data_IF_284593522202
#
_entry.id   IF_284593522202
#
_cell.length_a   1.000
_cell.length_b   1.000
_cell.length_c   1.000
_cell.angle_alpha   90.00
_cell.angle_beta   90.00
_cell.angle_gamma   90.00
#
_symmetry.space_group_name_H-M   'P 1'
#
loop_
_entity.id
_entity.type
_entity.pdbx_description
1 polymer ?
#
# COMPACT_ATOMS: atom_id res chain seq x y z
N UNK A 1 15.46 6.19 -0.78
CA UNK A 1 14.17 7.53 -0.32
C UNK A 1 12.93 6.24 0.07
N UNK A 2 12.18 5.97 0.74
CA UNK A 2 11.02 5.99 1.51
C UNK A 2 10.00 7.10 1.70
N UNK A 3 8.82 7.01 1.13
CA UNK A 3 8.00 7.70 1.75
C UNK A 3 6.37 7.45 1.16
N UNK A 4 5.69 7.78 2.17
CA UNK A 4 3.96 7.85 1.80
C UNK A 4 3.32 8.92 2.69
N UNK A 5 3.01 9.69 2.23
CA UNK A 5 2.27 10.89 2.87
C UNK A 5 0.59 11.34 1.77
N UNK A 6 0.19 11.74 2.87
CA UNK A 6 -1.23 13.05 1.99
C UNK A 6 -0.73 14.36 1.68
N UNK A 7 -0.96 14.89 0.18
CA UNK A 7 -0.31 15.72 -0.21
C UNK A 7 -1.64 16.58 -0.87
N UNK A 8 -2.18 17.69 0.01
CA UNK A 8 -3.20 18.73 -0.19
C UNK A 8 -4.01 18.39 1.22
N UNK A 9 -5.42 18.91 0.67
CA UNK A 9 -6.66 19.01 2.04
C UNK A 9 -7.65 17.98 0.80
N UNK A 10 -8.54 17.63 1.98
CA UNK A 10 -9.61 16.41 1.48
C UNK A 10 -10.29 17.66 0.44
N UNK A 11 -10.82 16.80 -0.64
CA UNK A 11 -11.60 17.25 -1.68
C UNK A 11 -12.84 16.28 -2.16
N UNK A 12 -13.15 16.32 -3.18
CA UNK A 12 -14.35 15.35 -3.97
C UNK A 12 -13.63 15.07 -4.90
N UNK A 13 -13.17 13.48 -5.23
CA UNK A 13 -12.86 13.34 -6.15
C UNK A 13 -14.00 11.76 -6.51
N UNK A 14 -14.46 11.27 -7.80
CA UNK A 14 -14.90 10.33 -8.41
C UNK A 14 -16.53 10.42 -7.53
N UNK A 15 -17.22 11.81 -7.08
CA UNK A 15 -18.59 12.07 -6.44
C UNK A 15 -18.27 11.53 -4.85
N UNK A 16 -16.97 11.47 -4.18
CA UNK A 16 -17.26 11.07 -2.84
C UNK A 16 -16.05 11.45 -2.32
N UNK A 17 -15.92 11.69 -0.62
CA UNK A 17 -14.91 12.42 -0.24
C UNK A 17 -13.57 11.57 -0.30
N UNK A 18 -12.64 12.14 -0.73
CA UNK A 18 -11.22 11.51 -0.60
C UNK A 18 -10.33 12.59 -0.23
N UNK A 19 -9.39 11.99 0.02
CA UNK A 19 -7.53 12.84 -0.51
C UNK A 19 -6.52 12.49 -1.27
N UNK A 20 -5.64 13.27 -2.05
CA UNK A 20 -4.79 12.89 -2.86
C UNK A 20 -3.81 12.75 -1.63
N UNK A 21 -2.83 11.57 -1.85
CA UNK A 21 -1.41 11.14 -1.53
C UNK A 21 -0.13 10.82 -2.65
N UNK A 22 0.41 10.74 -2.04
CA UNK A 22 1.84 10.07 -2.74
C UNK A 22 2.60 8.85 -2.20
N UNK A 23 3.17 8.65 -2.73
CA UNK A 23 4.29 7.23 -2.60
C UNK A 23 5.38 7.71 -3.31
N UNK A 24 6.62 7.73 -2.94
CA UNK A 24 7.83 7.98 -3.16
C UNK A 24 8.59 7.12 -2.63
N UNK A 25 9.35 5.92 -4.18
CA UNK A 25 10.25 4.60 -3.87
C UNK A 25 11.94 5.02 -4.25
N UNK A 26 12.65 5.38 -3.98
CA UNK A 26 13.69 6.16 -4.39
C UNK A 26 13.25 7.12 -5.78
N UNK A 27 13.81 6.98 -6.97
CA UNK A 27 13.46 8.32 -8.08
C UNK A 27 12.27 8.16 -8.47
N UNK A 28 11.55 6.54 -7.98
CA UNK A 28 9.79 7.08 -8.54
C UNK A 28 9.02 7.55 -7.08
N UNK A 29 7.84 8.02 -8.17
CA UNK A 29 6.87 8.42 -6.74
C UNK A 29 5.58 8.48 -8.03
N UNK A 30 4.41 8.15 -7.21
CA UNK A 30 3.39 8.30 -7.77
C UNK A 30 1.98 8.66 -6.91
N UNK A 31 1.13 9.39 -7.49
CA UNK A 31 0.09 10.03 -6.71
C UNK A 31 -0.93 9.39 -6.25
N UNK A 32 -2.04 9.31 -5.80
CA UNK A 32 -2.88 8.43 -5.82
C UNK A 32 -4.04 9.21 -5.10
N UNK A 33 -5.11 8.42 -5.06
CA UNK A 33 -6.40 9.05 -4.07
C UNK A 33 -7.15 8.01 -3.18
N UNK A 34 -7.11 8.84 -2.05
CA UNK A 34 -7.34 7.76 -0.98
C UNK A 34 -8.68 8.20 -0.63
N UNK A 35 -10.04 7.04 -0.64
CA UNK A 35 -11.37 7.82 -0.43
C UNK A 35 -11.29 7.31 0.89
N UNK A 36 -12.43 8.40 1.13
CA UNK A 36 -12.58 8.84 2.97
C UNK A 36 -13.54 8.44 3.58
N UNK A 37 -14.12 7.26 2.57
CA UNK A 37 -15.75 6.98 3.02
C UNK A 37 -16.08 5.85 4.00
N UNK A 38 -15.01 5.05 3.93
CA UNK A 38 -14.50 4.16 5.23
C UNK A 38 -13.52 4.25 6.04
N UNK A 39 -12.44 4.72 5.32
CA UNK A 39 -11.31 4.95 6.37
C UNK A 39 -11.04 6.60 6.02
N UNK A 40 -10.60 7.35 7.56
CA UNK A 40 -10.52 8.20 8.04
C UNK A 40 -8.56 8.65 7.47
N UNK A 41 -8.31 9.87 7.39
CA UNK A 41 -6.61 9.93 7.40
C UNK A 41 -5.85 9.16 8.11
N UNK A 42 -6.56 9.37 9.14
CA UNK A 42 -5.75 8.81 10.58
C UNK A 42 -5.77 7.26 10.53
N UNK A 43 -6.79 6.91 9.97
CA UNK A 43 -6.71 5.25 9.96
C UNK A 43 -6.14 5.03 8.73
N UNK A 44 -5.77 5.71 7.76
CA UNK A 44 -4.49 5.52 6.84
C UNK A 44 -3.03 5.26 6.93
N UNK A 45 -2.89 6.28 7.80
CA UNK A 45 -1.68 6.81 8.43
C UNK A 45 -1.28 5.61 9.45
N UNK A 46 -2.01 5.68 10.20
CA UNK A 46 -1.92 4.27 11.03
C UNK A 46 -1.61 2.80 10.75
N UNK A 47 -2.47 2.55 9.36
CA UNK A 47 -2.12 1.48 8.51
C UNK A 47 -0.98 1.70 8.23
N UNK A 48 -0.23 2.61 7.49
CA UNK A 48 0.86 2.63 7.16
C UNK A 48 2.19 2.45 8.30
N UNK A 49 1.99 3.21 9.21
CA UNK A 49 3.05 2.97 10.12
C UNK A 49 3.11 1.53 10.80
N UNK A 50 1.56 0.52 10.61
CA UNK A 50 1.92 -0.61 11.15
C UNK A 50 2.86 -1.73 10.51
N UNK A 51 2.19 -0.90 8.83
CA UNK A 51 3.00 -1.61 7.44
C UNK A 51 4.29 -1.61 7.36
N UNK A 52 4.79 -0.23 7.76
CA UNK A 52 6.30 -0.28 8.15
C UNK A 52 6.84 -0.83 9.06
N UNK A 53 6.34 -1.12 10.58
CA UNK A 53 6.69 -1.61 11.69
C UNK A 53 6.72 -3.16 10.99
N UNK A 54 6.04 -3.88 10.47
CA UNK A 54 6.27 -4.89 10.51
C UNK A 54 7.52 -5.35 9.54
N UNK A 55 7.96 -4.50 8.42
CA UNK A 55 8.86 -4.63 7.72
C UNK A 55 10.04 -4.66 8.84
N UNK A 56 10.09 -3.55 9.36
CA UNK A 56 11.41 -3.21 9.93
C UNK A 56 11.62 -4.43 10.77
N UNK A 57 10.12 -5.22 11.96
CA UNK A 57 10.66 -5.93 12.77
C UNK A 57 10.63 -7.08 11.75
N UNK A 58 11.04 -7.53 11.10
CA UNK A 58 10.97 -8.86 10.26
C UNK A 58 10.47 -9.48 9.50
N UNK A 59 9.28 -9.08 9.56
CA UNK A 59 8.00 -9.85 8.51
C UNK A 59 8.39 -9.78 6.89
N UNK A 60 8.57 -10.76 6.48
CA UNK A 60 8.97 -11.40 4.95
C UNK A 60 8.04 -10.02 3.97
N UNK A 61 6.46 -9.88 4.27
CA UNK A 61 6.14 -9.14 3.29
C UNK A 61 4.49 -7.81 4.28
N UNK A 62 4.42 -6.89 3.59
CA UNK A 62 3.49 -6.42 4.45
C UNK A 62 3.11 -5.08 3.10
N UNK A 63 2.01 -4.63 3.21
CA UNK A 63 1.37 -3.46 2.58
C UNK A 63 0.59 -2.17 3.02
N UNK A 64 0.94 -1.49 2.25
CA UNK A 64 0.36 0.14 2.56
C UNK A 64 -0.95 0.25 1.58
N UNK A 65 -1.93 0.43 2.37
CA UNK A 65 -3.30 0.96 1.19
C UNK A 65 -2.92 2.30 0.51
N UNK A 66 -3.23 2.40 -0.74
CA UNK A 66 -3.15 3.53 -1.17
C UNK A 66 -5.08 3.52 -1.09
N UNK A 67 -6.24 2.87 -1.45
CA UNK A 67 -7.34 2.95 -1.07
C UNK A 67 -7.66 1.71 -0.70
N UNK A 68 -9.28 2.23 0.27
CA UNK A 68 -9.76 0.90 1.27
C UNK A 68 -11.16 1.08 0.66
N UNK A 69 -12.14 0.00 1.34
CA UNK A 69 -13.40 0.42 0.88
C UNK A 69 -14.05 -0.94 2.11
N UNK A 70 -15.47 -1.11 2.69
CA UNK A 70 -15.84 -1.79 3.74
C UNK A 70 -15.96 -3.09 3.21
N UNK A 71 -16.70 -3.09 1.54
CA UNK A 71 -16.63 -4.27 0.53
C UNK A 71 -15.47 -3.87 -0.78
N UNK A 72 -15.09 -5.32 -0.78
CA UNK A 72 -13.97 -5.23 -2.51
C UNK A 72 -14.87 -4.84 -3.28
N UNK A 73 -16.83 -5.05 -3.53
CA UNK A 73 -17.62 -4.44 -3.75
C UNK A 73 -17.87 -2.90 -4.45
N UNK A 74 -17.45 -2.25 -3.03
CA UNK A 74 -17.91 -0.92 -3.44
C UNK A 74 -16.79 0.09 -4.31
N UNK A 75 -15.63 -0.93 -4.71
CA UNK A 75 -14.57 -0.06 -5.41
C UNK A 75 -13.75 -0.49 -5.54
N UNK A 76 -12.56 0.27 -6.72
CA UNK A 76 -11.21 -0.40 -6.49
C UNK A 76 -10.39 0.08 -4.97
N UNK A 77 -9.68 -1.04 -4.71
CA UNK A 77 -8.74 -1.53 -3.65
C UNK A 77 -7.13 -1.43 -3.75
N UNK A 78 -6.47 -0.63 -4.04
CA UNK A 78 -5.44 -0.46 -4.33
C UNK A 78 -4.07 -0.87 -3.15
N UNK A 79 -3.60 -1.25 -3.34
CA UNK A 79 -2.14 -1.37 -2.66
C UNK A 79 -0.52 -1.20 -2.92
N UNK A 80 -0.07 -1.20 -2.25
CA UNK A 80 1.27 -1.39 -2.67
C UNK A 80 1.79 -2.55 -1.64
N UNK A 81 2.19 -3.39 -2.42
CA UNK A 81 2.59 -4.67 -1.73
C UNK A 81 4.15 -4.33 -1.52
N UNK A 82 5.12 -4.90 -0.15
CA UNK A 82 5.93 -4.47 0.05
C UNK A 82 6.58 -6.00 0.43
N UNK A 83 7.59 -6.42 -0.11
CA UNK A 83 8.38 -8.23 0.06
C UNK A 83 9.88 -7.28 0.65
N UNK A 84 9.96 -8.15 1.89
CA UNK A 84 10.96 -8.04 2.72
C UNK A 84 12.18 -9.21 1.92
N UNK A 85 13.46 -8.89 1.35
CA UNK A 85 14.62 -9.41 1.12
C UNK A 85 15.88 -9.02 1.49
N UNK A 86 16.66 -9.70 2.83
CA UNK A 86 17.47 -9.51 3.06
C UNK A 86 17.00 -7.83 3.68
N UNK A 87 18.08 -7.13 3.29
CA UNK A 87 18.15 -5.59 3.82
C UNK A 87 17.51 -4.49 2.54
N UNK A 88 17.01 -5.09 1.56
CA UNK A 88 15.77 -4.61 0.72
C UNK A 88 14.39 -4.56 0.56
N UNK A 89 13.14 -3.84 0.24
CA UNK A 89 12.20 -4.07 0.18
C UNK A 89 11.82 -3.62 -1.39
N UNK A 90 10.92 -4.57 -1.75
CA UNK A 90 10.22 -4.86 -2.99
C UNK A 90 9.24 -4.04 -3.15
N UNK A 91 9.03 -3.64 -3.72
CA UNK A 91 7.45 -2.46 -3.60
C UNK A 91 6.73 -2.64 -5.07
N UNK A 92 5.35 -3.50 -5.26
CA UNK A 92 4.79 -3.50 -6.35
C UNK A 92 3.15 -3.01 -6.18
N UNK A 93 3.12 -2.42 -7.39
CA UNK A 93 1.33 -1.91 -6.92
C UNK A 93 0.36 -3.40 -7.75
N UNK A 94 -0.45 -2.91 -6.46
CA UNK A 94 -1.79 -4.06 -6.77
C UNK A 94 -2.42 -3.62 -6.90
N UNK A 95 -3.74 -3.69 -7.86
CA UNK A 95 -5.46 -3.77 -7.56
C UNK A 95 -6.04 -5.07 -7.25
N UNK A 96 -6.80 -5.04 -6.32
CA UNK A 96 -7.21 -5.97 -5.54
C UNK A 96 -8.74 -5.53 -5.72
N UNK A 97 -9.37 -6.83 -6.91
CA UNK A 97 -10.39 -7.47 -7.43
C UNK A 97 -11.30 -7.91 -6.48
N UNK A 98 -12.63 -8.28 -6.31
CA UNK A 98 -13.43 -8.87 -5.79
C UNK A 98 -13.20 -10.22 -5.70
N UNK A 99 -13.10 -10.89 -7.20
CA UNK A 99 -12.64 -12.37 -7.42
C UNK A 99 -11.31 -12.96 -7.14
N UNK A 100 -10.31 -11.32 -6.88
CA UNK A 100 -8.79 -12.04 -6.28
C UNK A 100 -8.63 -11.75 -4.47
N UNK A 101 -9.72 -11.65 -4.55
CA UNK A 101 -9.80 -11.59 -2.63
C UNK A 101 -9.94 -12.82 -1.85
N UNK A 102 -8.89 -12.91 -1.19
CA UNK A 102 -8.57 -14.18 -0.62
C UNK A 102 -9.51 -14.10 1.43
N UNK A 103 -10.32 -14.89 0.76
CA UNK A 103 -11.26 -15.41 1.93
C UNK A 103 -12.51 -14.22 2.34
N UNK A 104 -12.55 -14.40 3.54
CA UNK A 104 -13.54 -13.22 3.80
C UNK A 104 -12.02 -11.90 4.09
N UNK A 105 -13.38 -10.78 3.27
CA UNK A 105 -12.25 -9.10 3.05
C UNK A 105 -12.48 -8.79 4.80
N UNK A 106 -11.48 -8.58 5.14
CA UNK A 106 -11.14 -7.64 6.43
C UNK A 106 -10.34 -6.75 5.97
N UNK A 107 -11.17 -5.63 5.95
CA UNK A 107 -10.26 -3.93 5.85
C UNK A 107 -9.37 -3.79 6.91
N UNK A 108 -9.18 -4.23 8.03
CA UNK A 108 -8.55 -4.24 9.12
C UNK A 108 -7.52 -5.13 8.79
N UNK A 109 -7.45 -5.96 8.19
CA UNK A 109 -6.48 -6.88 8.14
C UNK A 109 -6.07 -7.18 6.75
N UNK A 110 -5.67 -6.02 6.03
CA UNK A 110 -5.38 -6.29 4.66
C UNK A 110 -4.14 -6.80 4.30
N UNK A 111 -3.33 -6.95 5.22
CA UNK A 111 -1.99 -8.35 5.04
C UNK A 111 -2.67 -9.49 4.88
N UNK A 112 -3.44 -9.70 5.18
CA UNK A 112 -4.00 -11.10 4.96
C UNK A 112 -4.27 -10.88 3.10
N UNK A 113 -4.18 -10.34 2.16
CA UNK A 113 -4.04 -10.54 0.82
C UNK A 113 -3.04 -10.09 0.20
N UNK A 114 -1.69 -10.11 0.93
CA UNK A 114 -0.26 -10.01 0.37
C UNK A 114 0.10 -11.23 0.24
N UNK A 115 0.51 -12.11 -1.44
CA UNK A 115 0.39 -12.72 -1.59
C UNK A 115 2.17 -13.53 -1.40
N UNK A 116 2.99 -14.67 -1.48
CA UNK A 116 3.74 -14.46 -2.03
C UNK A 116 4.70 -13.54 -3.32
N UNK A 117 5.98 -13.06 -3.37
CA UNK A 117 6.34 -12.10 -4.02
C UNK A 117 6.52 -13.18 -5.28
N UNK A 118 5.90 -12.56 -6.62
CA UNK A 118 6.33 -13.06 -7.80
C UNK A 118 6.97 -11.51 -8.70
N UNK A 119 7.75 -12.13 -9.77
CA UNK A 119 8.27 -11.45 -10.62
C UNK A 119 7.60 -11.31 -11.89
N UNK A 120 7.02 -12.57 -12.14
CA UNK A 120 6.24 -12.30 -13.68
C UNK A 120 4.70 -12.81 -13.15
N UNK A 121 3.94 -12.21 -14.24
CA UNK A 121 2.42 -12.89 -14.09
C UNK A 121 2.64 -14.55 -14.97
N UNK A 122 1.10 -14.56 -14.59
CA UNK A 122 1.08 -16.28 -15.57
C UNK A 122 1.24 -16.36 -16.88
N UNK A 123 1.14 -15.49 -17.28
CA UNK A 123 1.36 -15.18 -18.87
C UNK A 123 3.08 -14.95 -19.17
N UNK A 124 3.96 -14.78 -18.04
CA UNK A 124 5.34 -14.97 -17.99
C UNK A 124 5.79 -13.18 -18.27
N UNK A 125 4.86 -11.74 -18.29
CA UNK A 125 5.25 -10.77 -18.21
C UNK A 125 5.91 -10.27 -17.13
N UNK A 126 7.08 -9.02 -17.34
CA UNK A 126 7.22 -8.94 -15.92
C UNK A 126 6.86 -7.98 -15.02
N UNK A 127 6.26 -7.72 -13.51
CA UNK A 127 5.58 -7.56 -12.49
C UNK A 127 6.37 -5.91 -12.47
N UNK A 128 5.93 -4.64 -12.33
CA UNK A 128 6.82 -3.70 -12.18
C UNK A 128 6.49 -3.45 -10.71
N UNK A 129 8.13 -3.12 -10.73
CA UNK A 129 8.59 -3.60 -9.08
C UNK A 129 9.50 -2.47 -8.84
N UNK A 130 9.70 -1.69 -7.55
CA UNK A 130 10.41 -0.77 -7.10
C UNK A 130 11.42 -1.39 -6.05
N UNK A 131 12.70 -0.62 -5.61
CA UNK A 131 13.11 -0.96 -4.63
C UNK A 131 13.65 -0.12 -3.94
N UNK A 132 13.63 0.15 -2.43
CA UNK A 132 13.98 0.57 -1.35
C UNK A 132 14.74 -0.09 -0.62
N UNK A 133 15.52 0.41 0.78
CA UNK A 133 16.21 -0.34 1.72
C UNK A 133 15.51 -0.60 2.77
N UNK A 134 15.26 -1.60 3.74
CA UNK A 134 14.85 -1.38 5.09
C UNK A 134 14.91 -0.21 6.09
N UNK A 135 16.32 0.48 5.93
CA UNK A 135 17.08 1.55 6.39
C UNK A 135 16.04 2.98 6.15
N UNK A 136 15.61 2.91 4.90
CA UNK A 136 14.90 4.02 4.11
C UNK A 136 13.63 4.07 4.47
N UNK A 137 12.59 2.45 4.65
CA UNK A 137 11.46 2.70 5.98
C UNK A 137 11.67 2.54 7.21
N UNK A 138 13.01 2.49 7.56
CA UNK A 138 12.89 2.96 9.40
C UNK A 138 13.09 4.15 9.22
N UNK A 139 13.38 4.85 8.30
CA UNK A 139 13.97 6.11 8.48
C UNK A 139 12.47 7.21 8.76
N UNK A 140 11.58 6.77 7.91
CA UNK A 140 10.42 7.39 7.50
C UNK A 140 9.32 6.96 8.67
N UNK A 141 9.51 5.71 9.08
CA UNK A 141 8.98 5.21 10.45
C UNK A 141 9.57 6.18 11.97
N UNK A 142 10.62 7.25 11.90
CA UNK A 142 10.94 7.92 12.98
C UNK A 142 10.84 8.92 12.89
N UNK A 143 10.51 9.75 11.61
CA UNK A 143 10.09 10.89 10.91
C UNK A 143 9.13 11.47 10.32
N UNK A 144 8.07 10.79 9.91
CA UNK A 144 7.14 11.17 9.17
C UNK A 144 6.14 10.62 10.31
#
# INVERSE_FOLDING_TARGET
MFAIEFVGQPCIEFNQPAIRGRITLGDFSEEFVAPLVFWTVDDYQKQWREAAERIVAGEARSCFAASIRESPDDGAIFIWTAYKLADTVHFQHKLLLPETVKGTFEPLNIYAQVDERQTKTEDGFQISEWQVTVKDVAYWLRVG
#
